data_IF_149739036541
#
_entry.id   IF_149739036541
#
_cell.length_a   1.000
_cell.length_b   1.000
_cell.length_c   1.000
_cell.angle_alpha   90.00
_cell.angle_beta   90.00
_cell.angle_gamma   90.00
#
_symmetry.space_group_name_H-M   'P 1'
#
loop_
_entity.id
_entity.type
_entity.pdbx_description
1 polymer ?
#
# COMPACT_ATOMS: atom_id res chain seq x y z
N UNK A 1 2.96 -9.28 9.31
CA UNK A 1 3.08 -8.97 7.84
C UNK A 1 1.50 -8.53 7.21
N UNK A 2 0.59 -9.50 6.99
CA UNK A 2 -0.55 -8.46 6.33
C UNK A 2 -1.52 -8.31 7.74
N UNK A 3 -1.32 -8.61 8.61
CA UNK A 3 -2.03 -8.17 9.98
C UNK A 3 -1.72 -6.67 10.53
N UNK A 4 -0.55 -6.38 9.97
CA UNK A 4 -0.19 -5.10 10.59
C UNK A 4 -0.30 -4.04 9.38
N UNK A 5 -0.72 -4.21 8.23
CA UNK A 5 -1.20 -3.49 7.47
C UNK A 5 -3.03 -3.24 7.93
N UNK A 6 -3.72 -3.79 7.78
CA UNK A 6 -5.35 -3.66 8.60
C UNK A 6 -5.02 -3.25 10.24
N UNK A 7 -4.56 -3.62 10.95
CA UNK A 7 -4.46 -3.29 12.33
C UNK A 7 -4.00 -1.49 12.43
N UNK A 8 -3.72 -0.81 11.18
CA UNK A 8 -3.46 0.44 11.42
C UNK A 8 -4.61 1.32 11.22
N UNK A 9 -5.71 0.50 10.05
CA UNK A 9 -6.86 0.76 9.82
C UNK A 9 -8.19 1.27 11.13
N UNK A 10 -9.01 1.97 10.63
CA UNK A 10 -10.21 2.03 11.36
C UNK A 10 -11.21 0.84 11.13
N UNK A 11 -12.24 0.65 12.18
CA UNK A 11 -12.82 -0.43 11.68
C UNK A 11 -13.81 0.44 10.41
N UNK A 12 -14.20 1.24 9.72
CA UNK A 12 -15.16 1.46 8.57
C UNK A 12 -14.31 0.91 7.59
N UNK A 13 -12.81 1.30 7.82
CA UNK A 13 -11.62 1.08 6.16
C UNK A 13 -12.01 -0.47 6.14
N UNK A 14 -12.02 -1.13 7.42
CA UNK A 14 -11.84 -2.43 7.71
C UNK A 14 -13.09 -3.46 7.04
N UNK A 15 -14.41 -2.81 7.40
CA UNK A 15 -16.05 -3.66 6.84
C UNK A 15 -16.18 -3.12 5.62
N UNK A 16 -15.44 -1.84 4.80
CA UNK A 16 -15.34 -1.57 3.88
C UNK A 16 -14.62 -2.42 2.67
N UNK A 17 -13.29 -2.62 3.07
CA UNK A 17 -12.49 -4.03 2.01
C UNK A 17 -12.95 -5.36 2.59
N UNK A 18 -14.01 -5.94 3.26
CA UNK A 18 -14.46 -6.76 3.52
C UNK A 18 -15.76 -6.77 2.35
N UNK A 19 -16.60 -6.12 2.96
CA UNK A 19 -17.15 -5.85 1.09
C UNK A 19 -17.33 -5.60 -0.22
N UNK A 20 -15.59 -5.30 -0.20
CA UNK A 20 -15.17 -5.47 -1.78
C UNK A 20 -14.50 -6.88 -2.11
N UNK A 21 -13.98 -7.61 -0.92
CA UNK A 21 -13.39 -8.78 -1.37
C UNK A 21 -14.92 -9.62 -1.68
N UNK A 22 -16.21 -9.67 -0.74
CA UNK A 22 -17.08 -10.09 -1.11
C UNK A 22 -17.59 -10.00 -2.64
N UNK A 23 -17.65 -8.77 -2.86
CA UNK A 23 -18.25 -8.10 -4.32
C UNK A 23 -17.03 -9.14 -5.19
N UNK A 24 -15.95 -8.73 -5.03
CA UNK A 24 -15.09 -9.23 -5.96
C UNK A 24 -15.26 -10.68 -6.02
N UNK A 25 -15.33 -11.64 -5.27
CA UNK A 25 -15.69 -13.04 -5.32
C UNK A 25 -16.94 -13.36 -6.13
N UNK A 26 -18.16 -12.59 -5.85
CA UNK A 26 -19.42 -12.81 -6.47
C UNK A 26 -19.24 -12.33 -7.68
N UNK A 27 -18.50 -11.27 -8.52
CA UNK A 27 -18.08 -10.92 -9.71
C UNK A 27 -16.58 -11.90 -9.91
N UNK A 28 -16.58 -13.23 -9.75
CA UNK A 28 -15.45 -14.03 -9.95
C UNK A 28 -14.51 -13.38 -10.08
N UNK A 29 -14.24 -12.22 -9.57
CA UNK A 29 -12.76 -11.55 -10.05
C UNK A 29 -11.82 -11.84 -8.54
N UNK A 30 -10.42 -11.65 -8.82
CA UNK A 30 -9.53 -12.27 -7.68
C UNK A 30 -8.79 -11.17 -7.50
N UNK A 31 -8.92 -9.96 -6.72
CA UNK A 31 -8.30 -8.77 -6.26
C UNK A 31 -6.63 -9.17 -5.68
N UNK A 32 -6.22 -10.04 -5.16
CA UNK A 32 -4.88 -10.62 -5.39
C UNK A 32 -4.10 -10.92 -6.50
N UNK A 33 -4.84 -11.20 -7.77
CA UNK A 33 -3.94 -11.29 -9.12
C UNK A 33 -4.59 -9.64 -9.63
N UNK A 34 -5.35 -9.32 -9.19
CA UNK A 34 -5.51 -7.77 -10.13
C UNK A 34 -4.80 -7.03 -9.51
N UNK A 35 -4.27 -6.76 -7.77
CA UNK A 35 -2.90 -5.81 -7.73
C UNK A 35 -1.82 -6.24 -8.12
N UNK A 36 -1.51 -7.66 -8.49
CA UNK A 36 0.07 -7.64 -9.05
C UNK A 36 -0.16 -7.70 -11.08
N UNK A 37 -1.41 -7.79 -11.13
CA UNK A 37 -1.65 -7.41 -12.52
C UNK A 37 -1.30 -5.39 -12.51
N UNK A 38 -2.06 -4.58 -11.72
CA UNK A 38 -1.94 -3.37 -12.43
C UNK A 38 -0.32 -3.09 -11.54
N UNK A 39 0.46 -3.81 -10.92
CA UNK A 39 1.86 -3.70 -10.70
C UNK A 39 2.86 -3.69 -11.74
N UNK A 40 1.87 -4.23 -13.01
CA UNK A 40 2.90 -4.21 -14.21
C UNK A 40 2.35 -3.45 -14.84
N UNK A 41 1.52 -2.69 -14.80
CA UNK A 41 1.98 -0.58 -15.55
C UNK A 41 3.35 -0.45 -15.53
N UNK A 42 3.52 -0.34 -14.26
CA UNK A 42 5.25 -0.01 -14.00
C UNK A 42 6.63 -0.74 -14.26
N UNK A 43 6.42 -1.89 -13.83
CA UNK A 43 7.21 -3.01 -13.86
C UNK A 43 7.39 -3.88 -14.90
N UNK A 44 6.14 -3.73 -16.20
CA UNK A 44 6.40 -4.44 -17.45
C UNK A 44 4.93 -3.64 -18.19
N UNK A 45 5.27 -2.38 -18.84
CA UNK A 45 3.91 -1.37 -19.10
C UNK A 45 3.76 -2.01 -20.44
N UNK A 46 4.32 -2.98 -21.13
CA UNK A 46 4.44 -3.10 -22.72
C UNK A 46 3.22 -4.81 -22.59
N UNK A 47 3.42 -5.44 -21.70
CA UNK A 47 3.00 -6.84 -21.78
C UNK A 47 1.63 -6.54 -20.31
N UNK A 48 1.71 -5.22 -19.33
CA UNK A 48 0.64 -4.84 -18.72
C UNK A 48 -0.56 -4.05 -20.42
N UNK A 49 -0.25 -3.02 -20.73
CA UNK A 49 -1.10 -2.79 -21.86
C UNK A 49 -1.82 -3.40 -22.71
N UNK A 50 -0.66 -4.87 -23.85
CA UNK A 50 -1.25 -5.89 -24.35
C UNK A 50 -1.75 -6.76 -24.19
N UNK A 51 -1.67 -7.50 -22.83
CA UNK A 51 -1.98 -8.55 -21.89
C UNK A 51 -2.91 -8.81 -21.17
N UNK A 52 -3.18 -6.92 -20.06
CA UNK A 52 -3.79 -7.84 -18.85
C UNK A 52 -4.57 -6.50 -18.95
N UNK A 53 -3.90 -5.12 -18.84
CA UNK A 53 -4.95 -3.95 -19.36
C UNK A 53 -6.66 -4.15 -19.55
N UNK A 54 -6.69 -5.06 -20.92
CA UNK A 54 -8.03 -5.49 -21.14
C UNK A 54 -9.05 -5.79 -20.79
N UNK A 55 -8.45 -7.03 -19.50
CA UNK A 55 -9.11 -7.80 -18.59
C UNK A 55 -8.86 -7.33 -17.28
N UNK A 56 -8.68 -6.04 -17.35
CA UNK A 56 -8.62 -5.67 -15.82
C UNK A 56 -9.66 -4.45 -15.47
N UNK A 57 -10.67 -4.02 -14.27
CA UNK A 57 -11.46 -2.84 -13.95
C UNK A 57 -10.57 -1.91 -14.49
N UNK A 58 -11.46 -0.88 -15.68
CA UNK A 58 -11.36 -0.11 -15.58
C UNK A 58 -11.64 1.08 -14.69
N UNK A 59 -10.36 1.82 -14.39
CA UNK A 59 -10.13 3.18 -13.03
C UNK A 59 -10.55 4.51 -13.99
N UNK A 60 -11.28 4.87 -13.09
CA UNK A 60 -12.05 6.37 -13.37
C UNK A 60 -11.08 7.30 -13.16
N UNK A 61 -11.24 8.53 -13.47
CA UNK A 61 -9.85 9.29 -13.51
C UNK A 61 -10.28 10.14 -11.70
N UNK A 62 -11.20 10.08 -10.97
CA UNK A 62 -11.91 10.04 -9.91
C UNK A 62 -10.97 9.10 -9.04
N UNK A 63 -11.16 8.04 -9.01
CA UNK A 63 -10.51 7.03 -8.28
C UNK A 63 -8.93 6.75 -8.00
N UNK A 64 -8.37 7.43 -10.03
CA UNK A 64 -6.95 7.57 -9.79
C UNK A 64 -6.63 8.53 -8.82
N UNK A 65 -6.98 9.77 -9.03
CA UNK A 65 -6.54 11.11 -7.96
C UNK A 65 -6.44 10.27 -6.38
N UNK A 66 -7.62 9.50 -6.14
CA UNK A 66 -7.07 9.10 -4.43
C UNK A 66 -6.79 8.56 -4.37
N UNK A 67 -6.35 7.07 -5.58
CA UNK A 67 -5.09 6.10 -5.18
C UNK A 67 -3.80 6.69 -5.47
N UNK A 68 -3.02 8.29 -6.19
CA UNK A 68 -2.02 8.68 -6.19
C UNK A 68 -2.02 9.85 -4.60
N UNK A 69 -3.03 10.24 -4.54
CA UNK A 69 -2.60 10.97 -3.25
C UNK A 69 -2.51 10.35 -1.93
N UNK A 70 -3.43 9.00 -1.59
CA UNK A 70 -2.56 8.13 -0.67
C UNK A 70 -1.44 7.66 -0.98
N UNK A 71 -0.78 7.11 -1.64
CA UNK A 71 -0.19 6.19 -2.57
C UNK A 71 1.01 7.55 -2.25
N UNK A 72 1.06 8.38 -2.71
CA UNK A 72 1.96 9.70 -1.83
C UNK A 72 1.97 10.32 -0.59
N UNK A 73 0.71 10.02 -0.42
CA UNK A 73 0.92 9.80 1.46
C UNK A 73 2.13 8.48 2.29
N UNK A 74 1.89 7.68 1.91
CA UNK A 74 2.33 6.15 2.02
C UNK A 74 4.35 6.67 1.53
N UNK A 75 4.22 7.19 0.66
CA UNK A 75 5.71 7.42 -0.02
C UNK A 75 6.21 8.53 1.03
N UNK A 76 5.40 9.77 1.44
CA UNK A 76 6.11 10.72 2.02
C UNK A 76 6.35 9.78 3.81
N UNK A 77 5.50 8.89 4.46
CA UNK A 77 5.74 8.35 5.54
C UNK A 77 6.75 7.65 5.54
N UNK A 78 7.00 6.53 4.58
CA UNK A 78 8.43 5.43 4.38
C UNK A 78 9.36 6.52 4.00
N UNK A 79 9.54 7.99 3.58
CA UNK A 79 10.85 8.88 3.98
C UNK A 79 11.17 9.24 4.97
N UNK A 80 10.38 9.14 5.67
CA UNK A 80 10.10 9.62 7.00
C UNK A 80 10.94 8.68 7.89
N UNK A 81 10.37 7.27 8.05
CA UNK A 81 11.16 6.13 8.57
C UNK A 81 12.15 6.04 8.12
N UNK A 82 12.58 5.99 6.70
CA UNK A 82 13.93 5.91 6.80
C UNK A 82 15.05 6.84 7.00
N UNK A 83 14.48 8.60 7.18
CA UNK A 83 15.57 9.53 7.97
C UNK A 83 15.53 8.95 8.93
N UNK A 84 14.90 8.24 10.10
CA UNK A 84 14.76 7.91 11.87
C UNK A 84 15.12 6.80 11.95
N UNK A 85 15.11 5.93 11.33
CA UNK A 85 15.24 4.23 11.12
C UNK A 85 16.27 3.50 10.34
N UNK A 86 17.41 4.11 9.43
CA UNK A 86 17.96 3.79 8.24
C UNK A 86 18.46 2.51 8.09
N UNK A 87 18.89 2.07 9.12
CA UNK A 87 19.20 0.26 8.92
C UNK A 87 18.09 -0.64 8.53
N UNK A 88 16.38 -0.47 9.25
CA UNK A 88 15.39 -0.81 9.84
C UNK A 88 14.96 -0.78 8.05
N UNK A 89 15.35 0.40 7.52
CA UNK A 89 14.48 0.58 6.40
C UNK A 89 15.82 0.09 4.76
N UNK A 90 16.70 -0.17 5.16
CA UNK A 90 17.73 -0.47 3.95
C UNK A 90 17.45 -2.07 4.23
N UNK A 91 16.73 -2.74 5.24
CA UNK A 91 16.44 -3.89 5.30
C UNK A 91 15.13 -3.97 4.01
N UNK A 92 14.54 -2.99 3.78
CA UNK A 92 12.90 -2.86 3.23
C UNK A 92 12.87 -2.77 1.69
N UNK A 93 12.13 -2.69 0.96
CA UNK A 93 11.86 -2.34 -0.60
C UNK A 93 12.20 -1.09 -0.78
N UNK A 94 12.85 -0.87 -2.21
CA UNK A 94 12.99 1.02 -2.63
C UNK A 94 11.68 1.52 -2.25
N UNK A 95 11.75 3.25 -1.85
CA UNK A 95 10.75 3.90 -1.92
C UNK A 95 9.58 4.00 -2.95
N UNK A 96 10.35 4.99 -4.08
CA UNK A 96 10.10 5.61 -5.08
C UNK A 96 9.81 4.17 -6.21
N UNK A 97 9.07 4.53 -7.60
CA UNK A 97 9.42 4.11 -8.49
C UNK A 97 10.43 3.71 -9.50
N UNK A 98 11.18 5.22 -9.12
CA UNK A 98 12.65 5.41 -10.10
C UNK A 98 13.33 3.99 -9.44
N UNK A 99 13.54 3.43 -8.46
CA UNK A 99 13.79 2.49 -7.58
C UNK A 99 13.50 0.92 -8.42
N UNK A 100 12.35 0.95 -9.19
CA UNK A 100 11.91 -0.72 -9.44
C UNK A 100 12.82 -0.81 -10.81
N UNK A 101 13.84 -1.83 -9.60
CA UNK A 101 14.87 -2.01 -10.52
C UNK A 101 15.17 -3.97 -10.27
N UNK A 102 15.52 -4.37 -11.03
CA UNK A 102 15.48 -6.55 -10.75
C UNK A 102 15.42 -6.59 -9.56
N UNK A 103 14.37 -7.31 -8.70
CA UNK A 103 14.30 -8.14 -7.36
C UNK A 103 12.90 -7.57 -6.80
N UNK A 104 12.38 -6.40 -6.66
CA UNK A 104 11.95 -6.03 -5.81
C UNK A 104 10.84 -4.66 -6.07
N UNK A 105 9.51 -4.41 -6.42
CA UNK A 105 8.66 -3.53 -6.63
C UNK A 105 8.69 -2.58 -5.15
N UNK A 106 9.14 -1.33 -5.63
CA UNK A 106 9.07 0.18 -4.71
C UNK A 106 7.45 0.01 -3.53
N UNK A 107 7.50 0.57 -2.42
CA UNK A 107 6.62 1.21 -1.90
C UNK A 107 5.06 1.62 -2.76
N UNK A 108 5.68 2.52 -3.64
CA UNK A 108 4.48 3.26 -4.37
C UNK A 108 4.07 2.76 -5.43
N UNK A 109 5.16 1.90 -6.72
CA UNK A 109 3.74 0.59 -7.24
C UNK A 109 3.22 -0.57 -6.24
N UNK A 110 3.82 -1.05 -5.22
CA UNK A 110 3.12 -1.76 -4.69
C UNK A 110 1.89 -1.27 -4.14
N UNK A 111 1.66 0.43 -3.85
CA UNK A 111 0.74 1.13 -3.37
C UNK A 111 -0.71 1.08 -3.96
N UNK A 112 -0.15 1.63 -5.04
CA UNK A 112 -0.72 2.03 -6.32
C UNK A 112 -1.25 0.18 -7.00
N UNK A 113 -0.81 -0.65 -6.80
CA UNK A 113 -1.59 -1.90 -7.58
C UNK A 113 -2.35 -2.15 -6.76
N UNK A 114 -1.98 -2.08 -4.85
CA UNK A 114 -3.26 -2.49 -4.04
C UNK A 114 -4.28 -1.45 -4.38
N UNK A 115 -4.27 -0.27 -4.15
CA UNK A 115 -5.02 0.72 -3.71
C UNK A 115 -6.23 0.55 -5.38
N UNK A 116 -5.96 0.14 -6.42
CA UNK A 116 -6.68 0.36 -7.46
C UNK A 116 -7.39 -0.90 -7.74
N UNK A 117 -7.41 -2.06 -6.39
CA UNK A 117 -8.38 -2.97 -6.37
C UNK A 117 -9.58 -2.73 -5.43
N UNK A 118 -9.23 -1.69 -4.58
CA UNK A 118 -10.29 -1.17 -3.93
C UNK A 118 -11.36 -0.76 -4.43
N UNK A 119 -12.55 -0.96 -4.02
CA UNK A 119 -13.55 0.19 -4.41
C UNK A 119 -13.54 1.56 -4.12
N UNK A 120 -14.33 2.67 -4.78
CA UNK A 120 -13.91 4.04 -4.35
C UNK A 120 -14.93 4.31 -3.07
N UNK A 121 -15.54 3.32 -2.58
CA UNK A 121 -16.14 3.58 -1.02
C UNK A 121 -14.62 3.47 -0.28
N UNK A 122 -14.17 2.42 -0.20
CA UNK A 122 -12.60 2.20 0.37
C UNK A 122 -11.85 3.27 0.55
N UNK A 123 -11.70 3.73 -0.96
CA UNK A 123 -10.83 4.53 -1.07
C UNK A 123 -11.28 5.94 -0.92
N UNK A 124 -12.05 6.01 -0.42
CA UNK A 124 -13.06 7.81 0.04
C UNK A 124 -12.76 7.52 1.61
N UNK A 125 -12.48 6.48 2.11
CA UNK A 125 -12.71 6.57 3.85
C UNK A 125 -11.28 6.00 3.85
N UNK A 126 -10.37 5.76 3.25
CA UNK A 126 -8.76 6.03 3.65
C UNK A 126 -8.62 7.12 2.84
N UNK A 127 -9.19 7.86 1.85
CA UNK A 127 -8.26 9.19 1.48
C UNK A 127 -8.69 10.22 2.69
N UNK A 128 -10.54 10.40 3.69
CA UNK A 128 -10.33 11.12 5.06
C UNK A 128 -9.56 10.40 5.82
N UNK A 129 -9.29 8.90 6.26
CA UNK A 129 -8.45 8.41 7.15
C UNK A 129 -6.67 9.14 6.96
N UNK A 130 -6.24 9.28 6.10
CA UNK A 130 -4.76 9.67 5.36
C UNK A 130 -4.82 11.14 5.93
N UNK A 131 -5.47 12.05 5.32
CA UNK A 131 -6.26 13.39 5.45
C UNK A 131 -6.21 13.80 6.90
N UNK A 132 -6.89 13.05 7.82
CA UNK A 132 -6.93 13.04 9.17
C UNK A 132 -5.62 12.91 10.07
N UNK A 133 -4.89 12.24 9.85
CA UNK A 133 -3.56 11.51 9.90
C UNK A 133 -2.13 12.64 9.40
N UNK A 134 -2.31 13.10 8.45
CA UNK A 134 -1.38 13.89 8.32
C UNK A 134 -1.75 15.01 9.27
N UNK A 135 -2.85 15.95 9.08
CA UNK A 135 -3.10 17.03 9.82
C UNK A 135 -2.97 16.73 11.23
N UNK A 136 -3.25 15.81 11.77
CA UNK A 136 -2.62 15.28 13.22
C UNK A 136 -1.20 15.11 13.15
N UNK A 137 -0.13 15.14 12.27
CA UNK A 137 1.02 14.59 12.02
C UNK A 137 1.47 13.23 12.61
N UNK A 138 0.87 12.55 12.25
CA UNK A 138 0.57 10.78 12.38
C UNK A 138 1.38 10.68 11.17
N UNK A 139 2.06 9.38 11.27
CA UNK A 139 2.76 8.63 10.36
C UNK A 139 1.95 7.09 10.86
N UNK A 140 1.19 6.42 9.25
CA UNK A 140 0.71 5.47 9.12
C UNK A 140 1.58 3.94 8.87
N UNK A 141 2.71 4.43 8.23
CA UNK A 141 3.81 3.59 8.16
C UNK A 141 4.40 3.50 9.55
N UNK A 142 4.43 4.52 9.96
CA UNK A 142 5.28 4.41 11.51
C UNK A 142 4.17 2.73 12.39
N UNK A 143 2.73 3.18 12.28
CA UNK A 143 1.83 2.39 13.22
C UNK A 143 2.63 0.79 12.80
N UNK A 144 2.26 0.71 11.03
CA UNK A 144 2.24 -0.63 10.63
C UNK A 144 3.52 -1.23 10.84
N UNK A 145 4.86 -0.29 10.87
CA UNK A 145 6.06 -1.09 10.98
C UNK A 145 6.31 -1.36 12.80
N UNK A 146 5.47 -0.45 13.76
CA UNK A 146 5.68 -1.04 15.01
C UNK A 146 4.98 -2.22 14.83
N UNK A 147 4.05 -2.82 14.56
CA UNK A 147 3.09 -3.78 15.01
C UNK A 147 4.00 -4.89 14.11
N UNK A 148 4.42 -4.62 13.00
CA UNK A 148 5.44 -5.78 12.23
C UNK A 148 6.67 -6.31 13.00
N UNK A 149 7.75 -5.21 13.63
CA UNK A 149 8.67 -5.84 14.17
C UNK A 149 8.12 -6.22 15.84
N UNK A 150 7.58 -5.97 16.51
CA UNK A 150 6.78 -7.05 17.57
C UNK A 150 6.31 -7.97 16.90
N UNK A 151 5.96 -8.47 15.78
CA UNK A 151 5.19 -9.56 15.27
C UNK A 151 6.80 -10.33 15.15
N UNK A 152 7.96 -10.15 14.88
CA UNK A 152 9.08 -10.11 14.66
C UNK A 152 9.84 -10.84 15.81
N UNK A 153 9.33 -10.16 16.78
CA UNK A 153 9.71 -10.60 18.54
C UNK A 153 11.00 -9.27 18.63
N UNK A 154 10.98 -8.20 18.22
CA UNK A 154 11.27 -7.18 18.36
C UNK A 154 10.81 -6.47 19.79
N UNK A 155 11.56 -5.59 20.60
CA UNK A 155 10.67 -5.28 21.92
C UNK A 155 10.09 -3.58 21.28
N UNK A 156 10.48 -3.13 20.24
CA UNK A 156 10.33 -2.01 19.17
C UNK A 156 10.77 -1.75 18.17
N UNK A 157 10.27 -0.29 17.03
CA UNK A 157 11.37 -0.56 16.14
C UNK A 157 12.74 0.58 16.26
N UNK A 158 12.88 0.89 17.90
CA UNK A 158 13.98 1.10 18.54
C UNK A 158 15.25 -0.20 17.86
N UNK A 159 14.42 -1.34 18.92
CA UNK A 159 15.14 -2.15 19.21
C UNK A 159 15.63 -2.87 18.03
N UNK A 160 14.70 -2.89 17.07
CA UNK A 160 14.93 -3.67 15.60
C UNK A 160 15.86 -2.71 15.03
N UNK A 161 16.00 -1.41 14.69
CA UNK A 161 17.03 -0.54 14.44
C UNK A 161 18.03 -0.80 14.90
N UNK A 162 18.37 -1.03 16.37
CA UNK A 162 19.84 -1.32 17.10
C UNK A 162 19.73 -2.34 16.66
N UNK A 163 19.65 -3.74 16.37
CA UNK A 163 20.00 -4.90 16.61
C UNK A 163 20.45 -5.39 14.85
N UNK A 164 19.91 -4.78 13.87
CA UNK A 164 20.20 -4.49 12.65
C UNK A 164 21.30 -4.31 12.15
#
# INVERSE_FOLDING_TARGET
>A
MRFSQYSAWNDFMIKSYGQDIEEAIKQGRNLVMEKYAFMMEFTNPQYYKSELEPHLPVIDLETMNMVEEIAWYMVDCEKEIAAKYPKLANSGRPIEARGDITGFTSVETYAKGELKTYSKNTLRLYLDYVRENRAAGKNLALKVQEEMVKMYGYASIEDAENKL
#
